data_IF_437443560498
#
_entry.id   IF_437443560498
#
_cell.length_a   1.000
_cell.length_b   1.000
_cell.length_c   1.000
_cell.angle_alpha   90.00
_cell.angle_beta   90.00
_cell.angle_gamma   90.00
#
_symmetry.space_group_name_H-M   'P 1'
#
loop_
_entity.id
_entity.type
_entity.pdbx_description
1 polymer ?
#
# COMPACT_ATOMS: atom_id res chain seq x y z
N UNK A 1 21.25 -7.85 18.78
CA UNK A 1 20.97 -8.29 17.49
C UNK A 1 20.79 -7.33 16.61
N UNK A 2 21.79 -8.00 15.35
CA UNK A 2 21.39 -6.81 13.91
C UNK A 2 20.22 -7.39 13.39
N UNK A 3 19.13 -6.74 13.77
CA UNK A 3 17.77 -7.24 12.59
C UNK A 3 17.85 -6.64 10.65
N UNK A 4 19.03 -6.58 10.84
CA UNK A 4 19.39 -6.22 9.37
C UNK A 4 19.40 -7.75 8.62
N UNK A 5 20.14 -8.59 9.40
CA UNK A 5 20.93 -9.72 8.84
C UNK A 5 19.31 -10.87 9.19
N UNK A 6 18.07 -10.34 10.17
CA UNK A 6 17.43 -11.35 10.17
C UNK A 6 16.04 -11.11 8.82
N UNK A 7 16.35 -9.96 8.40
CA UNK A 7 15.78 -9.58 7.21
C UNK A 7 16.64 -10.06 6.01
N UNK A 8 17.53 -10.52 6.27
CA UNK A 8 18.18 -11.34 4.87
C UNK A 8 17.88 -12.74 4.81
N UNK A 9 17.58 -13.51 6.01
CA UNK A 9 17.12 -14.43 6.30
C UNK A 9 15.27 -15.14 5.91
N UNK A 10 14.65 -13.83 6.40
CA UNK A 10 13.50 -14.09 5.49
C UNK A 10 13.05 -14.04 4.35
N UNK A 11 13.80 -12.86 3.39
CA UNK A 11 13.70 -12.79 2.18
C UNK A 11 14.02 -13.96 1.52
N UNK A 12 15.01 -15.17 2.09
CA UNK A 12 15.14 -16.52 1.44
C UNK A 12 15.87 -15.96 -0.08
N UNK A 13 16.36 -14.65 -0.58
CA UNK A 13 17.55 -14.35 -1.74
C UNK A 13 19.04 -14.82 -1.26
N UNK A 14 18.90 -15.83 -2.66
CA UNK A 14 20.33 -15.93 -2.88
C UNK A 14 21.69 -14.98 -3.19
N UNK A 15 21.04 -14.32 -3.86
CA UNK A 15 21.59 -13.53 -5.08
C UNK A 15 22.05 -11.96 -4.07
N UNK A 16 23.24 -11.65 -3.89
CA UNK A 16 23.93 -10.42 -2.68
C UNK A 16 23.23 -9.28 -3.27
N UNK A 17 23.10 -8.99 -4.89
CA UNK A 17 22.34 -7.56 -5.23
C UNK A 17 20.51 -7.30 -4.65
N UNK A 18 19.91 -9.03 -4.12
CA UNK A 18 18.84 -8.84 -3.96
C UNK A 18 18.91 -8.81 -2.59
N UNK A 19 19.59 -9.16 -2.20
CA UNK A 19 19.93 -9.04 -0.37
C UNK A 19 19.93 -7.48 -0.24
N UNK A 20 21.20 -7.11 -1.00
CA UNK A 20 21.19 -5.85 -0.37
C UNK A 20 19.60 -4.29 -0.91
N UNK A 21 18.76 -4.98 -2.03
CA UNK A 21 17.95 -4.10 -2.39
C UNK A 21 16.60 -4.83 -1.07
N UNK A 22 16.71 -5.97 -0.93
CA UNK A 22 15.64 -6.01 0.42
C UNK A 22 15.53 -5.36 1.99
N UNK A 23 17.82 -5.26 2.13
CA UNK A 23 17.88 -4.45 3.39
C UNK A 23 17.56 -2.59 3.00
N UNK A 24 17.45 -2.72 1.64
CA UNK A 24 17.05 -0.95 1.21
C UNK A 24 16.01 -0.58 1.66
N UNK A 25 15.04 -1.54 1.06
CA UNK A 25 13.67 -1.52 0.85
C UNK A 25 13.30 -1.24 2.62
N UNK A 26 13.75 -1.73 3.52
CA UNK A 26 13.30 -1.97 4.70
C UNK A 26 13.38 -0.31 5.68
N UNK A 27 14.28 0.19 4.55
CA UNK A 27 14.17 1.94 5.30
C UNK A 27 13.39 2.65 5.14
N UNK A 28 12.21 2.27 4.22
CA UNK A 28 11.19 2.87 4.30
C UNK A 28 9.76 2.39 4.82
N UNK A 29 10.26 1.31 5.05
CA UNK A 29 8.89 1.07 6.18
C UNK A 29 9.06 1.61 7.38
N UNK A 30 8.07 2.16 8.04
CA UNK A 30 7.54 2.84 9.20
C UNK A 30 6.31 2.24 10.01
N UNK A 31 6.26 2.06 11.25
CA UNK A 31 4.89 1.95 11.90
C UNK A 31 4.62 3.04 12.29
N UNK A 32 3.21 3.38 11.59
CA UNK A 32 2.27 4.46 11.99
C UNK A 32 1.63 4.50 13.16
N UNK A 33 2.13 5.16 14.17
CA UNK A 33 1.28 5.66 15.13
C UNK A 33 -0.28 5.46 15.22
N UNK A 34 -1.00 6.35 14.79
CA UNK A 34 -1.82 6.44 14.58
C UNK A 34 -3.21 5.29 14.26
N UNK A 35 -2.75 4.66 13.42
CA UNK A 35 -3.54 3.47 13.10
C UNK A 35 -2.74 2.00 13.80
N UNK A 36 -1.41 2.03 14.31
CA UNK A 36 -1.17 0.73 14.78
C UNK A 36 -0.21 -0.13 13.87
N UNK A 37 -0.70 0.22 12.17
CA UNK A 37 0.02 -0.08 11.68
C UNK A 37 1.06 -0.03 10.47
N UNK A 38 1.78 -1.13 9.59
CA UNK A 38 2.88 -0.29 8.73
C UNK A 38 3.29 0.61 7.78
N UNK A 39 3.45 1.55 7.33
CA UNK A 39 3.31 2.18 5.90
C UNK A 39 4.53 1.76 5.64
N UNK A 40 4.80 3.15 4.32
CA UNK A 40 6.25 2.91 3.60
C UNK A 40 5.98 4.94 3.31
N UNK A 41 6.97 5.29 3.72
CA UNK A 41 7.36 6.67 3.60
C UNK A 41 7.62 7.03 2.34
N UNK A 42 6.79 8.06 1.40
CA UNK A 42 7.48 8.51 0.53
C UNK A 42 9.03 9.34 0.44
N UNK A 43 9.55 9.54 1.26
CA UNK A 43 10.52 10.37 1.68
C UNK A 43 11.09 10.83 2.29
N UNK A 44 12.54 10.48 3.17
CA UNK A 44 13.25 11.06 4.12
C UNK A 44 13.31 12.78 3.99
N UNK A 45 13.82 13.45 4.72
CA UNK A 45 13.15 13.41 5.84
C UNK A 45 12.01 14.32 6.35
N UNK A 46 11.35 14.48 5.07
CA UNK A 46 10.29 15.47 5.05
C UNK A 46 9.20 15.02 4.73
N UNK A 47 9.11 13.91 3.99
CA UNK A 47 7.77 13.55 3.31
C UNK A 47 7.03 12.45 4.25
N UNK A 48 5.75 12.05 4.94
CA UNK A 48 5.32 11.25 5.69
C UNK A 48 4.76 10.22 4.55
N UNK A 49 3.69 9.73 4.43
CA UNK A 49 2.94 8.18 3.97
C UNK A 49 2.01 9.42 2.43
N UNK A 50 2.52 8.82 1.58
CA UNK A 50 1.59 9.31 0.12
C UNK A 50 0.44 7.72 -0.47
N UNK A 51 -0.64 8.45 -0.63
CA UNK A 51 -1.21 7.37 -1.07
C UNK A 51 -0.42 6.23 -2.34
N UNK A 52 -0.67 7.51 -3.16
CA UNK A 52 0.10 6.97 -4.85
C UNK A 52 0.91 6.64 -4.85
N UNK A 53 2.08 7.01 -3.69
CA UNK A 53 3.96 6.60 -3.62
C UNK A 53 3.95 5.58 -2.59
N UNK A 54 2.83 5.33 -1.58
CA UNK A 54 2.98 3.28 -0.82
C UNK A 54 2.01 2.32 -1.99
N UNK A 55 1.31 2.80 -2.77
CA UNK A 55 0.77 1.68 -4.10
C UNK A 55 1.73 1.55 -5.07
N UNK A 56 2.81 2.24 -5.34
CA UNK A 56 3.64 2.49 -6.49
C UNK A 56 4.68 1.31 -5.53
N UNK A 57 5.12 1.95 -4.65
CA UNK A 57 6.13 1.26 -3.85
C UNK A 57 5.74 -0.27 -3.13
N UNK A 58 4.73 -0.20 -3.31
CA UNK A 58 4.56 -1.85 -2.10
C UNK A 58 4.52 -3.43 -3.21
N UNK A 59 5.03 -2.77 -4.25
CA UNK A 59 4.92 -4.30 -4.76
C UNK A 59 6.31 -4.40 -4.80
N UNK A 60 7.07 -3.65 -4.67
CA UNK A 60 9.00 -3.58 -4.37
C UNK A 60 9.39 -3.99 -3.24
N UNK A 61 8.83 -2.79 -1.99
CA UNK A 61 9.02 -2.94 -1.12
C UNK A 61 8.71 -3.99 0.06
N UNK A 62 7.32 -4.52 -0.51
CA UNK A 62 6.95 -5.53 0.00
C UNK A 62 6.55 -6.93 -0.52
N UNK A 63 6.04 -6.90 -1.59
CA UNK A 63 5.57 -8.58 -1.94
C UNK A 63 6.86 -8.86 -2.76
N UNK A 64 7.84 -7.97 -3.27
CA UNK A 64 8.73 -8.81 -3.73
C UNK A 64 9.88 -9.28 -3.28
N UNK A 65 9.71 -8.15 -2.04
CA UNK A 65 10.65 -8.60 -0.55
C UNK A 65 10.06 -10.01 0.50
N UNK A 66 9.28 -10.36 0.05
CA UNK A 66 8.27 -11.49 0.79
C UNK A 66 7.65 -11.02 1.86
N UNK A 67 7.60 -9.67 2.04
CA UNK A 67 7.16 -8.95 3.12
C UNK A 67 5.56 -9.17 3.57
N UNK A 68 4.73 -10.10 3.07
CA UNK A 68 3.36 -9.98 3.18
C UNK A 68 2.82 -9.41 4.12
N UNK A 69 3.13 -9.90 5.49
CA UNK A 69 2.50 -9.25 6.96
C UNK A 69 2.53 -7.69 6.70
N UNK A 70 3.91 -7.22 5.77
CA UNK A 70 3.61 -5.42 6.27
C UNK A 70 2.67 -5.30 4.88
N UNK A 71 2.88 -6.14 3.86
CA UNK A 71 2.18 -5.84 2.68
C UNK A 71 0.07 -5.92 3.04
N UNK A 72 0.20 -6.42 3.83
CA UNK A 72 -1.00 -6.51 4.30
C UNK A 72 -1.84 -5.45 5.62
N UNK A 73 -0.72 -5.53 5.94
CA UNK A 73 -1.06 -4.31 7.05
C UNK A 73 -1.05 -2.88 6.27
N UNK A 74 -0.31 -2.67 5.25
CA UNK A 74 -0.74 -1.18 5.00
C UNK A 74 -1.74 -1.46 4.29
N UNK A 75 -2.41 -2.69 3.11
CA UNK A 75 -3.43 -2.32 2.60
C UNK A 75 -4.39 -2.57 3.19
N UNK A 76 -4.48 -2.74 4.62
CA UNK A 76 -5.85 -2.76 5.44
C UNK A 76 -5.87 -1.46 6.24
N UNK A 77 -4.62 -0.88 6.05
CA UNK A 77 -4.94 0.73 6.79
C UNK A 77 -5.17 1.34 5.62
N UNK A 78 -4.90 1.47 4.30
CA UNK A 78 -5.54 1.99 3.38
C UNK A 78 -7.21 2.00 3.13
N UNK A 79 -7.55 0.73 3.10
CA UNK A 79 -9.29 -0.03 3.27
C UNK A 79 -9.81 0.66 4.02
N UNK A 80 -9.39 1.01 5.04
CA UNK A 80 -9.97 1.62 6.37
C UNK A 80 -10.32 3.15 6.11
N UNK A 81 -9.63 3.54 5.45
CA UNK A 81 -9.57 5.15 5.21
C UNK A 81 -9.72 5.33 3.69
N UNK A 82 -10.50 3.76 3.06
CA UNK A 82 -11.20 4.40 1.50
C UNK A 82 -12.42 5.19 1.90
N UNK A 83 -13.08 6.19 0.99
CA UNK A 83 -13.82 7.07 0.65
C UNK A 83 -14.43 7.48 -0.29
N UNK A 84 -15.75 7.00 -0.47
CA UNK A 84 -15.98 7.14 -1.90
C UNK A 84 -15.58 6.71 -3.09
N UNK A 85 -14.71 5.56 -3.35
CA UNK A 85 -14.08 5.27 -4.06
C UNK A 85 -12.61 5.49 -4.26
N UNK A 86 -12.05 6.56 -3.54
CA UNK A 86 -11.26 7.13 -3.54
C UNK A 86 -10.04 6.77 -2.23
N UNK A 87 -9.01 6.86 -2.34
CA UNK A 87 -7.88 6.57 -1.79
C UNK A 87 -7.05 7.79 -0.91
N UNK A 88 -6.51 7.93 0.32
CA UNK A 88 -6.11 9.46 0.61
C UNK A 88 -4.75 8.96 -0.15
N UNK A 89 -4.35 10.33 -0.45
CA UNK A 89 -3.48 10.80 -1.03
C UNK A 89 -2.42 11.17 -0.14
N UNK A 90 -2.62 12.42 0.41
CA UNK A 90 -1.60 12.83 1.90
C UNK A 90 -2.49 11.88 2.88
N UNK A 91 -1.52 11.19 4.02
CA UNK A 91 -2.20 10.98 5.16
C UNK A 91 -1.43 10.87 6.41
N UNK A 92 -1.52 12.39 6.38
CA UNK A 92 -0.97 13.13 7.59
C UNK A 92 -1.41 11.98 9.10
N UNK A 93 0.09 12.02 9.97
CA UNK A 93 0.23 11.37 10.86
C UNK A 93 -0.32 12.77 12.09
N UNK A 94 -1.28 12.16 13.19
CA UNK A 94 -1.81 13.01 14.09
C UNK A 94 -3.43 13.60 13.52
N UNK A 95 -3.74 14.70 14.02
CA UNK A 95 -5.19 15.71 13.74
C UNK A 95 -5.30 15.82 12.44
N UNK A 96 -5.15 15.89 11.44
CA UNK A 96 -5.04 16.74 10.30
C UNK A 96 -5.83 15.24 9.43
N UNK A 97 -6.84 15.59 8.74
CA UNK A 97 -8.20 14.68 7.58
C UNK A 97 -7.10 14.24 6.30
N UNK A 98 -7.27 13.13 6.21
CA UNK A 98 -6.24 12.64 4.73
C UNK A 98 -7.32 13.44 3.67
N UNK A 99 -6.30 13.61 2.68
CA UNK A 99 -7.22 14.52 1.37
C UNK A 99 -7.12 13.09 0.25
N UNK A 100 -7.87 13.40 0.21
CA UNK A 100 -8.08 12.44 -1.28
C UNK A 100 -8.32 12.74 -2.82
N UNK A 101 -6.53 13.48 -3.49
CA UNK A 101 -7.07 14.30 -4.73
C UNK A 101 -6.01 13.33 -5.32
N UNK A 102 -6.38 12.25 -5.73
CA UNK A 102 -5.59 11.45 -6.88
C UNK A 102 -6.64 10.77 -7.67
N UNK A 103 -6.76 10.85 -8.47
CA UNK A 103 -7.00 9.66 -9.59
C UNK A 103 -6.76 8.19 -9.37
N UNK A 104 -5.46 7.81 -9.43
CA UNK A 104 -4.57 6.59 -9.53
C UNK A 104 -4.69 5.83 -8.59
N UNK A 105 -4.19 6.25 -7.58
CA UNK A 105 -4.02 5.33 -5.76
C UNK A 105 -5.30 4.13 -5.27
N UNK A 106 -6.28 4.53 -5.73
CA UNK A 106 -7.42 4.13 -5.85
C UNK A 106 -7.66 2.63 -6.50
N UNK A 107 -7.15 2.64 -7.84
CA UNK A 107 -6.87 1.93 -8.82
C UNK A 107 -5.40 1.14 -8.59
N UNK A 108 -4.65 1.44 -8.47
CA UNK A 108 -3.30 0.69 -7.92
C UNK A 108 -3.33 0.19 -6.63
N UNK A 109 -4.19 0.79 -5.55
CA UNK A 109 -5.01 -0.50 -4.74
C UNK A 109 -5.22 -1.53 -5.03
N UNK A 110 -6.05 -1.55 -6.06
CA UNK A 110 -6.62 -3.45 -6.40
C UNK A 110 -5.44 -3.67 -7.46
N UNK A 111 -4.56 -3.39 -7.71
CA UNK A 111 -3.54 -4.11 -8.23
C UNK A 111 -2.39 -4.45 -7.71
N UNK A 112 -2.33 -4.07 -6.36
CA UNK A 112 -1.24 -4.08 -5.40
C UNK A 112 -2.15 -5.26 -4.47
N UNK A 113 -3.71 -5.76 -4.33
CA UNK A 113 -4.30 -6.32 -3.83
C UNK A 113 -3.89 -7.85 -4.63
N UNK A 114 -4.11 -7.28 -6.13
CA UNK A 114 -4.12 -8.40 -7.38
C UNK A 114 -2.54 -9.08 -6.88
N UNK A 115 -1.48 -8.08 -7.19
CA UNK A 115 -0.53 -8.76 -6.86
C UNK A 115 0.40 -9.10 -5.57
N UNK A 116 -0.52 -8.78 -4.36
CA UNK A 116 -0.06 -9.84 -3.47
C UNK A 116 -0.78 -11.15 -3.66
N UNK A 117 -2.06 -11.25 -3.99
CA UNK A 117 -2.49 -12.72 -3.97
C UNK A 117 -1.76 -14.00 -5.13
N UNK A 118 -1.49 -12.92 -6.30
CA UNK A 118 -0.55 -13.81 -7.31
C UNK A 118 0.70 -13.93 -6.41
N UNK A 119 1.17 -13.88 -5.46
CA UNK A 119 2.65 -14.25 -4.78
C UNK A 119 2.42 -14.78 -3.66
N UNK A 120 1.23 -14.78 -3.16
CA UNK A 120 1.27 -14.86 -1.30
C UNK A 120 0.36 -16.53 -1.83
N UNK A 121 -0.59 -16.21 -2.63
CA UNK A 121 -1.75 -17.67 -2.72
C UNK A 121 -3.13 -17.59 -1.70
N UNK A 122 -3.18 -15.78 -1.07
CA UNK A 122 -4.16 -15.59 0.14
C UNK A 122 -5.67 -15.52 -0.20
N UNK A 123 -6.24 -15.86 -0.60
CA UNK A 123 -7.38 -16.05 -1.20
C UNK A 123 -8.24 -15.33 -0.19
N UNK A 124 -8.49 -15.68 1.05
CA UNK A 124 -8.78 -15.27 2.23
C UNK A 124 -8.96 -13.47 2.70
N UNK A 125 -7.28 -13.12 2.39
CA UNK A 125 -7.26 -11.49 2.03
C UNK A 125 -8.20 -11.03 0.75
N UNK A 126 -7.69 -11.70 0.12
CA UNK A 126 -8.84 -11.57 -1.69
C UNK A 126 -10.44 -10.75 -0.94
N UNK A 127 -10.55 -11.94 -0.17
CA UNK A 127 -12.05 -11.96 -0.02
C UNK A 127 -12.64 -10.79 1.33
N UNK A 128 -11.41 -10.46 1.75
CA UNK A 128 -11.50 -9.07 2.85
C UNK A 128 -11.26 -8.09 2.20
N UNK A 129 -10.37 -8.07 0.86
CA UNK A 129 -10.45 -6.21 0.01
C UNK A 129 -11.91 -6.59 -0.61
N UNK A 130 -12.09 -7.59 -0.88
CA UNK A 130 -13.50 -7.55 -1.91
C UNK A 130 -14.56 -5.75 -1.95
N UNK A 131 -15.31 -5.80 -0.85
CA UNK A 131 -15.72 -4.95 -1.06
C UNK A 131 -15.64 -3.31 -0.95
N UNK A 132 -14.20 -3.11 -0.85
CA UNK A 132 -13.48 -2.00 -1.20
C UNK A 132 -13.10 -2.22 -2.34
N UNK A 133 -12.54 -2.91 -2.92
CA UNK A 133 -12.46 -2.83 -4.62
C UNK A 133 -13.70 -2.83 -5.44
N UNK A 134 -14.98 -3.19 -4.80
CA UNK A 134 -16.20 -3.10 -5.13
C UNK A 134 -16.71 -1.81 -5.52
N UNK A 135 -16.65 -1.08 -4.25
CA UNK A 135 -17.09 0.21 -4.16
C UNK A 135 -16.16 1.73 -4.71
N UNK A 136 -14.56 1.43 -5.35
CA UNK A 136 -13.83 1.71 -5.88
C UNK A 136 -14.70 1.82 -7.45
N UNK A 137 -14.45 0.60 -7.94
CA UNK A 137 -15.24 0.31 -8.52
C UNK A 137 -16.10 0.66 -9.21
N UNK A 138 -17.34 0.68 -8.22
CA UNK A 138 -18.40 1.38 -8.80
C UNK A 138 -18.54 2.88 -8.58
N UNK A 139 -17.99 4.16 -8.02
CA UNK A 139 -17.31 5.14 -7.48
C UNK A 139 -16.93 5.69 -8.96
N UNK A 140 -16.05 4.59 -9.35
CA UNK A 140 -14.96 5.38 -10.91
C UNK A 140 -16.32 5.24 -12.13
N UNK A 141 -17.46 4.57 -11.88
CA UNK A 141 -18.22 4.07 -12.92
C UNK A 141 -19.26 5.34 -12.99
N UNK A 142 -19.83 5.57 -11.64
CA UNK A 142 -20.80 6.46 -11.39
C UNK A 142 -20.52 8.23 -11.23
N UNK A 143 -18.76 8.49 -11.31
CA UNK A 143 -18.24 9.57 -10.70
C UNK A 143 -18.25 9.75 -9.16
N UNK A 144 -16.90 10.16 -8.63
CA UNK A 144 -16.31 10.77 -7.39
C UNK A 144 -16.43 11.89 -7.39
N UNK A 145 -16.17 12.33 -6.01
CA UNK A 145 -16.63 13.40 -5.05
C UNK A 145 -15.81 14.69 -6.47
N UNK A 146 -14.34 14.90 -6.63
CA UNK A 146 -13.88 15.53 -7.33
C UNK A 146 -13.65 15.35 -8.98
N UNK A 147 -15.08 14.75 -9.09
CA UNK A 147 -15.18 14.42 -10.82
C UNK A 147 -14.53 13.59 -11.46
N UNK A 148 -13.97 12.88 -10.49
CA UNK A 148 -12.89 11.43 -11.17
C UNK A 148 -13.87 10.55 -11.36
N UNK A 149 -13.97 10.11 -12.82
CA UNK A 149 -15.13 8.58 -13.14
C UNK A 149 -14.69 8.62 -14.26
N UNK A 150 -15.05 7.47 -15.14
CA UNK A 150 -15.57 6.81 -16.45
C UNK A 150 -16.12 8.01 -17.14
N UNK A 151 -15.54 8.69 -18.49
CA UNK A 151 -15.78 8.82 -19.71
C UNK A 151 -16.89 8.34 -20.33
N UNK A 152 -18.39 8.56 -20.42
CA UNK A 152 -19.27 7.88 -20.46
C UNK A 152 -19.21 7.05 -21.86
N UNK A 153 -18.48 6.14 -22.48
CA UNK A 153 -18.43 5.64 -23.55
C UNK A 153 -18.35 3.97 -23.39
#
# INVERSE_FOLDING_TARGET
KDYRKGLEHLSGFQDENARTLAKSADQFLSLRESTGGMTILAGYPFFEDWGRDTMIALPGVCISARRYGDAKSILRTFAQYEKNGLMPNLFPEGKNDPMYNTVDAALLFINCVWLYYKAAGDAAFVKEMYPVMERIIQAYKGGTDYAIGMDGD
#
